data_IF_518284186896
#
_entry.id   IF_518284186896
#
_cell.length_a   1.000
_cell.length_b   1.000
_cell.length_c   1.000
_cell.angle_alpha   90.00
_cell.angle_beta   90.00
_cell.angle_gamma   90.00
#
_symmetry.space_group_name_H-M   'P 1'
#
loop_
_entity.id
_entity.type
_entity.pdbx_description
1 polymer ?
#
# COMPACT_ATOMS: atom_id res chain seq x y z
N UNK A 1 -17.40 13.29 31.71
CA UNK A 1 -17.05 13.70 30.40
C UNK A 1 -16.32 14.82 30.27
N UNK A 2 -15.25 15.09 30.61
CA UNK A 2 -14.14 15.38 30.82
C UNK A 2 -13.71 16.21 29.37
N UNK A 3 -13.87 17.04 29.16
CA UNK A 3 -13.18 17.49 27.41
C UNK A 3 -11.88 17.96 27.65
N UNK A 4 -10.86 17.10 28.03
CA UNK A 4 -9.42 17.11 27.21
C UNK A 4 -9.50 16.53 25.71
N UNK A 5 -9.27 17.49 24.98
CA UNK A 5 -8.82 17.52 23.72
C UNK A 5 -7.74 17.22 23.46
N UNK A 6 -7.44 15.99 23.50
CA UNK A 6 -6.35 15.17 23.36
C UNK A 6 -5.94 15.19 21.29
N UNK A 7 -4.68 15.50 21.31
CA UNK A 7 -3.55 16.59 20.17
C UNK A 7 -3.22 14.67 19.57
N UNK A 8 -3.87 14.54 18.14
CA UNK A 8 -4.26 13.13 17.51
C UNK A 8 -2.81 13.57 16.54
N UNK A 9 -2.05 12.10 16.97
CA UNK A 9 -0.65 11.58 16.37
C UNK A 9 -1.00 10.86 15.07
N UNK A 10 0.00 10.59 14.54
CA UNK A 10 -0.07 10.19 12.90
C UNK A 10 1.09 8.70 13.89
N UNK A 11 0.98 7.75 13.34
CA UNK A 11 1.99 6.50 13.61
C UNK A 11 3.02 6.72 14.05
N UNK A 12 3.73 7.48 13.05
CA UNK A 12 5.09 7.47 13.14
C UNK A 12 5.67 8.67 13.99
N UNK A 13 4.94 9.99 14.49
CA UNK A 13 4.95 10.60 15.38
C UNK A 13 4.86 10.07 16.42
N UNK A 14 3.95 9.24 16.74
CA UNK A 14 3.75 8.17 18.25
C UNK A 14 4.94 8.06 18.46
N UNK A 15 5.50 6.82 17.26
CA UNK A 15 6.83 6.12 17.62
C UNK A 15 7.63 6.91 18.18
N UNK A 16 8.14 7.89 17.10
CA UNK A 16 9.45 8.77 17.35
C UNK A 16 9.22 9.78 19.13
N UNK A 17 7.78 9.51 19.75
CA UNK A 17 7.67 10.19 20.56
C UNK A 17 8.04 9.17 22.00
N UNK A 18 7.72 7.90 21.38
CA UNK A 18 7.15 6.73 22.55
C UNK A 18 8.30 6.15 23.11
N UNK A 19 8.47 5.80 24.43
CA UNK A 19 9.63 5.24 24.77
C UNK A 19 10.39 4.03 24.21
N UNK A 20 11.72 3.55 24.28
CA UNK A 20 12.32 2.78 23.69
C UNK A 20 11.52 0.81 24.31
N UNK A 21 11.65 0.30 22.95
CA UNK A 21 10.72 -0.78 23.34
C UNK A 21 9.29 -1.22 22.64
N UNK A 22 8.49 0.76 22.62
CA UNK A 22 7.20 0.94 21.92
C UNK A 22 7.43 0.22 20.47
N UNK A 23 6.10 -0.09 19.83
CA UNK A 23 6.28 0.52 18.28
C UNK A 23 4.43 0.76 18.05
N UNK A 24 4.50 1.03 16.73
CA UNK A 24 2.87 1.10 15.95
C UNK A 24 2.57 0.24 15.80
N UNK A 25 1.56 -0.32 14.95
CA UNK A 25 0.68 -1.47 14.88
C UNK A 25 -0.77 -1.40 14.43
N UNK A 26 -0.89 -0.90 13.21
CA UNK A 26 -2.63 -0.43 12.79
C UNK A 26 -3.18 0.04 13.93
N UNK A 27 -2.64 1.68 14.08
CA UNK A 27 -3.19 2.75 14.80
C UNK A 27 -3.09 2.71 15.81
N UNK A 28 -2.40 1.64 16.67
CA UNK A 28 -2.09 1.47 18.47
C UNK A 28 -1.20 1.38 18.59
N UNK A 29 -0.48 2.13 19.59
CA UNK A 29 0.53 1.74 20.46
C UNK A 29 1.14 0.75 21.38
N UNK A 30 2.17 0.01 21.14
CA UNK A 30 2.33 -1.29 21.30
C UNK A 30 3.08 -1.47 22.64
N UNK A 31 3.62 -2.26 23.51
CA UNK A 31 4.83 -2.85 24.12
C UNK A 31 4.53 -4.07 24.62
N UNK A 32 5.25 -4.94 24.22
CA UNK A 32 5.53 -6.04 25.40
C UNK A 32 6.87 -6.12 26.90
N UNK A 33 6.24 -6.80 27.57
CA UNK A 33 6.94 -6.84 29.14
C UNK A 33 7.53 -8.10 29.84
N UNK A 34 8.86 -8.41 29.66
CA UNK A 34 9.38 -10.02 30.65
C UNK A 34 9.08 -9.89 32.11
N UNK A 35 8.08 -10.08 32.69
CA UNK A 35 7.71 -10.49 34.19
C UNK A 35 8.58 -11.76 34.84
N UNK A 36 8.55 -12.70 33.50
CA UNK A 36 9.10 -13.94 34.16
C UNK A 36 7.80 -14.88 34.81
N UNK A 37 7.26 -14.25 35.32
CA UNK A 37 5.90 -15.46 36.14
C UNK A 37 4.86 -14.88 36.09
N UNK A 38 3.52 -15.80 36.00
CA UNK A 38 2.23 -15.46 35.81
C UNK A 38 2.03 -14.10 36.87
N UNK A 39 2.56 -14.39 38.61
CA UNK A 39 2.05 -13.73 39.61
C UNK A 39 2.69 -12.05 39.19
N UNK A 40 4.21 -12.29 38.98
CA UNK A 40 4.28 -10.49 38.54
C UNK A 40 3.67 -10.09 37.47
N UNK A 41 3.58 -10.99 36.38
CA UNK A 41 2.56 -10.52 35.57
C UNK A 41 1.74 -9.77 36.06
N UNK A 42 1.14 -10.08 36.71
CA UNK A 42 -0.78 -9.76 37.85
C UNK A 42 0.01 -8.57 38.53
N UNK A 43 0.69 -8.58 39.27
CA UNK A 43 1.43 -7.45 40.36
C UNK A 43 1.81 -6.28 39.09
N UNK A 44 2.48 -6.33 38.48
CA UNK A 44 2.55 -5.41 37.33
C UNK A 44 1.50 -4.34 36.73
N UNK A 45 0.79 -5.65 36.36
CA UNK A 45 -0.68 -4.93 35.55
C UNK A 45 -1.45 -3.86 36.98
N UNK A 46 -1.61 -4.72 37.39
CA UNK A 46 -1.87 -3.74 39.25
C UNK A 46 -1.46 -2.29 39.33
N UNK A 47 0.08 -2.44 39.01
CA UNK A 47 0.48 -1.00 39.48
C UNK A 47 0.60 -0.02 38.24
N UNK A 48 0.15 -0.34 36.90
CA UNK A 48 -0.03 0.15 35.79
C UNK A 48 -1.39 0.64 35.81
N UNK A 49 -2.47 -0.06 36.07
CA UNK A 49 -3.48 0.36 36.47
C UNK A 49 -3.93 1.28 37.44
N UNK A 50 -2.90 1.46 38.51
CA UNK A 50 -3.28 3.20 39.26
C UNK A 50 -2.72 4.28 38.45
N UNK A 51 -1.68 3.94 37.54
CA UNK A 51 -1.38 5.02 36.48
C UNK A 51 -2.78 5.34 35.66
N UNK A 52 -2.98 3.93 34.80
CA UNK A 52 -4.19 4.54 34.12
C UNK A 52 -5.54 5.01 34.32
N UNK A 53 -5.28 5.07 35.90
CA UNK A 53 -6.30 5.30 36.36
C UNK A 53 -6.73 6.86 36.70
N UNK A 54 -4.95 7.15 37.03
CA UNK A 54 -4.88 8.63 37.46
C UNK A 54 -4.43 9.15 35.74
N UNK A 55 -4.18 9.08 34.79
CA UNK A 55 -4.17 9.33 33.28
C UNK A 55 -5.73 9.84 32.70
N UNK A 56 -6.36 9.16 33.41
CA UNK A 56 -8.05 9.16 32.89
C UNK A 56 -8.07 8.40 31.79
N UNK A 57 -7.30 7.25 31.15
CA UNK A 57 -6.69 6.75 29.66
C UNK A 57 -5.96 4.93 30.19
N UNK A 58 -6.48 4.49 29.63
CA UNK A 58 -6.71 3.31 29.77
C UNK A 58 -6.10 1.79 28.82
N UNK A 59 -5.25 1.07 29.10
CA UNK A 59 -4.78 0.28 28.25
C UNK A 59 -5.25 -1.05 27.56
N UNK A 60 -5.66 -1.58 26.68
CA UNK A 60 -6.23 -2.64 26.74
C UNK A 60 -4.48 -4.03 26.84
N UNK A 61 -5.15 -4.50 27.57
CA UNK A 61 -3.91 -6.02 28.47
C UNK A 61 -4.00 -7.28 28.05
N UNK A 62 -3.47 -7.65 27.67
CA UNK A 62 -2.79 -9.18 27.16
C UNK A 62 -1.67 -10.01 28.24
N UNK A 63 -1.92 -10.98 29.10
CA UNK A 63 -1.64 -11.30 30.42
C UNK A 63 -1.28 -12.70 29.44
N UNK A 64 0.08 -13.05 29.10
CA UNK A 64 0.63 -14.39 29.02
C UNK A 64 2.33 -14.97 29.98
N UNK A 65 1.89 -16.56 30.11
CA UNK A 65 2.97 -16.81 31.30
C UNK A 65 4.28 -16.59 31.16
N UNK A 66 4.59 -15.08 31.89
CA UNK A 66 5.96 -14.79 31.71
C UNK A 66 6.08 -13.46 30.79
N UNK A 67 4.76 -12.68 30.07
CA UNK A 67 4.78 -11.93 29.66
C UNK A 67 3.34 -11.15 30.06
N UNK A 68 3.71 -9.57 29.50
CA UNK A 68 2.49 -8.65 29.67
C UNK A 68 2.99 -8.06 28.24
N UNK A 69 1.43 -8.02 27.45
CA UNK A 69 1.72 -6.83 26.54
C UNK A 69 0.67 -5.74 26.51
N UNK A 70 0.63 -4.75 26.61
CA UNK A 70 0.32 -3.26 26.45
C UNK A 70 -0.44 -2.69 25.37
N UNK A 71 -1.35 -1.99 24.79
CA UNK A 71 -1.77 -1.74 23.62
C UNK A 71 -2.65 -0.27 23.76
N UNK A 72 -2.22 0.46 23.59
CA UNK A 72 -2.97 1.77 23.72
C UNK A 72 -3.50 2.16 22.29
N UNK A 73 -4.88 3.10 22.46
CA UNK A 73 -5.15 4.35 21.57
C UNK A 73 -6.37 4.87 22.25
N UNK A 74 -6.76 5.76 21.87
CA UNK A 74 -7.67 6.84 22.15
C UNK A 74 -8.95 6.95 21.60
N UNK A 75 -9.65 5.96 22.05
CA UNK A 75 -10.43 5.26 21.29
C UNK A 75 -11.88 6.05 21.10
N UNK A 76 -12.17 7.18 21.78
CA UNK A 76 -12.88 8.36 21.31
C UNK A 76 -12.29 9.47 20.34
N UNK A 77 -11.33 9.36 19.94
CA UNK A 77 -10.25 10.46 18.76
C UNK A 77 -10.41 9.07 17.75
N UNK A 78 -10.41 7.69 17.47
CA UNK A 78 -10.17 6.64 16.93
C UNK A 78 -9.11 6.57 16.52
N UNK A 79 -8.06 7.10 17.11
CA UNK A 79 -6.56 7.02 16.54
C UNK A 79 -5.41 7.37 17.88
N UNK A 80 -4.15 7.43 17.47
CA UNK A 80 -3.26 7.98 18.40
C UNK A 80 -2.99 9.02 18.80
N UNK A 81 -2.96 9.53 20.12
CA UNK A 81 -2.79 10.89 20.68
C UNK A 81 -2.18 10.68 21.46
N UNK A 82 -1.46 12.25 21.94
CA UNK A 82 -0.31 12.49 22.83
C UNK A 82 -0.93 11.76 24.19
N UNK A 83 -2.31 11.27 24.78
CA UNK A 83 -2.47 10.28 26.08
C UNK A 83 -1.71 9.17 25.65
N UNK A 84 -1.69 8.23 24.15
CA UNK A 84 -1.12 7.19 24.38
C UNK A 84 0.33 7.40 24.11
N UNK A 85 0.67 8.40 23.95
CA UNK A 85 2.36 8.58 24.75
C UNK A 85 2.71 8.98 25.97
N UNK A 86 1.75 9.21 26.18
CA UNK A 86 1.68 9.77 27.84
C UNK A 86 1.86 8.64 28.85
N UNK A 87 0.63 7.69 28.54
CA UNK A 87 0.62 6.52 29.54
C UNK A 87 1.82 5.53 28.94
N UNK A 88 2.22 5.15 27.88
CA UNK A 88 3.46 4.78 27.21
C UNK A 88 4.77 4.74 28.39
N UNK A 89 4.68 6.06 28.55
CA UNK A 89 5.64 6.96 29.69
C UNK A 89 5.84 6.39 30.99
N UNK A 90 4.57 6.76 31.76
CA UNK A 90 4.53 6.19 32.53
C UNK A 90 4.64 4.33 32.97
N UNK A 91 4.09 3.79 31.74
CA UNK A 91 4.44 2.95 32.29
C UNK A 91 5.67 2.26 31.74
N UNK A 92 6.52 2.61 31.02
CA UNK A 92 7.75 2.21 30.91
C UNK A 92 8.54 2.79 32.36
N UNK A 93 8.24 4.28 33.22
CA UNK A 93 8.62 4.02 34.25
C UNK A 93 8.72 3.36 35.20
N UNK A 94 7.44 2.64 35.20
CA UNK A 94 7.05 1.35 36.05
C UNK A 94 7.80 0.17 35.80
N UNK A 95 8.10 -0.10 34.40
CA UNK A 95 8.84 -1.28 34.33
C UNK A 95 10.35 -0.72 34.85
N UNK A 96 10.80 -0.02 34.35
CA UNK A 96 12.12 0.24 34.80
C UNK A 96 12.04 0.42 36.50
N UNK A 97 11.52 0.65 36.94
CA UNK A 97 11.20 0.71 38.67
C UNK A 97 11.29 -0.94 38.73
N UNK A 98 10.54 -1.74 38.66
CA UNK A 98 10.77 -2.91 38.80
C UNK A 98 11.32 -4.32 38.17
N UNK A 99 12.40 -3.30 37.48
CA UNK A 99 13.28 -4.27 36.41
C UNK A 99 12.82 -4.90 36.09
N UNK A 100 11.82 -4.69 34.86
CA UNK A 100 11.25 -5.54 34.28
C UNK A 100 11.81 -4.88 32.38
N UNK A 101 11.99 -6.00 32.22
CA UNK A 101 12.58 -5.48 30.64
C UNK A 101 11.83 -5.31 29.33
N UNK A 102 11.82 -4.94 28.35
CA UNK A 102 10.56 -4.93 27.13
C UNK A 102 11.02 -6.19 26.57
N UNK A 103 10.13 -6.29 25.66
CA UNK A 103 10.32 -7.37 24.74
C UNK A 103 10.25 -6.45 23.37
N UNK A 104 11.93 -6.80 22.59
CA UNK A 104 12.31 -6.07 21.64
C UNK A 104 11.18 -5.75 20.56
N UNK A 105 10.57 -4.79 19.74
CA UNK A 105 9.85 -4.47 18.69
C UNK A 105 10.24 -5.41 18.19
N UNK A 106 9.31 -5.65 16.55
CA UNK A 106 9.42 -6.30 15.29
C UNK A 106 10.42 -5.39 15.01
N UNK A 107 11.54 -6.49 14.19
CA UNK A 107 12.33 -6.50 13.44
C UNK A 107 11.97 -5.72 12.03
N UNK A 108 10.95 -6.25 11.20
CA UNK A 108 10.30 -6.20 10.27
C UNK A 108 9.44 -4.88 10.26
N UNK A 109 9.59 -3.50 9.31
CA UNK A 109 8.99 -2.80 9.46
C UNK A 109 8.09 -2.25 8.60
N UNK A 110 7.52 -3.47 7.85
CA UNK A 110 7.08 -3.95 6.55
C UNK A 110 5.85 -3.69 6.74
N UNK A 111 4.84 -2.99 6.45
CA UNK A 111 3.23 -2.51 6.30
C UNK A 111 3.55 -3.46 4.71
N UNK A 112 1.86 -4.56 5.32
CA UNK A 112 1.19 -5.04 4.21
C UNK A 112 -0.30 -4.21 4.25
N UNK A 113 -0.39 -3.87 2.83
CA UNK A 113 -1.82 -2.92 2.30
C UNK A 113 -2.25 -3.39 1.31
N UNK A 114 -3.41 -4.14 2.20
CA UNK A 114 -4.59 -4.73 1.40
C UNK A 114 -5.21 -3.38 0.69
N UNK A 115 -5.70 -3.34 -0.93
CA UNK A 115 -6.59 -2.20 -1.04
C UNK A 115 -6.68 -2.43 -2.18
N UNK A 116 -8.45 -3.40 -2.42
CA UNK A 116 -9.21 -3.75 -3.45
C UNK A 116 -9.84 -2.99 -4.71
N UNK A 117 -9.13 -1.77 -4.79
CA UNK A 117 -9.75 -0.81 -5.70
C UNK A 117 -9.65 -1.35 -7.03
N UNK A 118 -10.98 -1.04 -7.70
CA UNK A 118 -11.74 -2.03 -8.85
C UNK A 118 -12.76 -0.60 -9.45
N UNK A 119 -12.61 0.27 -9.20
CA UNK A 119 -13.50 1.55 -9.77
C UNK A 119 -12.00 2.21 -10.84
N UNK A 120 -10.81 1.94 -10.64
CA UNK A 120 -9.71 2.59 -11.54
C UNK A 120 -10.28 2.70 -13.31
N UNK A 121 -10.16 1.35 -13.53
CA UNK A 121 -11.00 0.63 -15.00
C UNK A 121 -12.44 1.06 -15.30
N UNK A 122 -11.92 1.53 -17.01
CA UNK A 122 -13.31 2.25 -17.24
C UNK A 122 -14.30 1.06 -17.60
N UNK A 123 -15.78 1.17 -17.81
CA UNK A 123 -16.75 0.50 -17.69
C UNK A 123 -16.87 -0.08 -19.12
N UNK A 124 -16.37 0.52 -20.36
CA UNK A 124 -16.88 0.15 -21.88
C UNK A 124 -15.69 -0.93 -21.77
N UNK A 125 -14.17 -0.73 -21.23
CA UNK A 125 -13.41 -1.48 -22.02
C UNK A 125 -13.17 -2.90 -21.16
N UNK A 126 -13.58 -2.71 -19.74
CA UNK A 126 -14.10 -3.81 -19.02
C UNK A 126 -14.86 -4.84 -19.07
N UNK A 127 -15.96 -4.35 -20.28
CA UNK A 127 -16.75 -4.94 -20.96
C UNK A 127 -16.45 -5.94 -22.17
N UNK A 128 -15.38 -4.92 -23.14
CA UNK A 128 -14.94 -5.85 -24.20
C UNK A 128 -13.83 -6.45 -24.13
N UNK A 129 -13.35 -6.55 -22.68
CA UNK A 129 -11.81 -7.20 -22.71
C UNK A 129 -12.35 -8.56 -21.79
N UNK A 130 -13.30 -8.54 -21.07
CA UNK A 130 -13.93 -9.33 -20.39
C UNK A 130 -15.21 -10.03 -20.91
N UNK A 131 -15.58 -10.28 -21.89
CA UNK A 131 -17.46 -10.04 -22.26
C UNK A 131 -17.95 -11.71 -21.83
N UNK A 132 -17.11 -12.93 -21.02
CA UNK A 132 -17.44 -13.94 -20.98
C UNK A 132 -18.23 -13.75 -19.63
N UNK A 133 -18.21 -13.01 -18.95
CA UNK A 133 -18.17 -12.41 -17.21
C UNK A 133 -19.41 -11.11 -17.75
N UNK A 134 -20.27 -11.33 -16.99
CA UNK A 134 -21.33 -10.41 -16.69
C UNK A 134 -20.47 -9.20 -16.16
N UNK A 135 -20.84 -8.10 -16.38
CA UNK A 135 -20.15 -6.46 -16.16
C UNK A 135 -20.46 -6.24 -14.80
N UNK A 136 -21.28 -6.13 -14.26
CA UNK A 136 -21.45 -6.13 -13.10
C UNK A 136 -20.01 -6.61 -12.13
N UNK A 137 -20.09 -8.13 -12.52
CA UNK A 137 -18.85 -8.82 -12.07
C UNK A 137 -17.20 -8.68 -12.32
N UNK A 138 -17.75 -8.14 -13.53
CA UNK A 138 -16.34 -8.22 -14.26
C UNK A 138 -15.42 -7.00 -14.01
N UNK A 139 -16.63 -5.57 -13.48
CA UNK A 139 -15.94 -4.84 -12.84
C UNK A 139 -15.09 -4.76 -11.48
N UNK A 140 -15.53 -6.13 -10.72
CA UNK A 140 -15.52 -6.29 -9.07
C UNK A 140 -14.07 -7.49 -9.71
N UNK A 141 -13.77 -7.51 -10.85
CA UNK A 141 -12.25 -8.74 -10.68
C UNK A 141 -11.54 -8.55 -10.63
N UNK A 142 -11.22 -6.96 -10.14
CA UNK A 142 -9.95 -6.56 -9.57
C UNK A 142 -9.73 -6.46 -8.09
N UNK A 143 -11.11 -6.34 -7.28
CA UNK A 143 -10.92 -6.72 -5.67
C UNK A 143 -11.10 -7.79 -6.00
N UNK A 144 -11.51 -8.90 -6.47
CA UNK A 144 -11.44 -10.52 -6.56
C UNK A 144 -10.19 -10.49 -6.61
N UNK A 145 -9.09 -10.08 -7.52
CA UNK A 145 -7.76 -10.53 -8.10
C UNK A 145 -6.75 -10.16 -6.43
N UNK A 146 -7.04 -8.72 -6.00
CA UNK A 146 -6.50 -8.79 -4.45
C UNK A 146 -6.81 -9.36 -3.66
N UNK A 147 -8.21 -10.07 -3.01
CA UNK A 147 -8.70 -11.34 -2.17
C UNK A 147 -8.15 -12.46 -2.47
N UNK A 148 -7.66 -12.76 -3.80
CA UNK A 148 -7.04 -13.65 -4.21
C UNK A 148 -5.31 -13.96 -3.85
N UNK A 149 -4.86 -12.67 -3.91
CA UNK A 149 -3.51 -12.60 -4.02
C UNK A 149 -3.44 -12.48 -2.47
N UNK A 150 -4.03 -11.71 -1.85
CA UNK A 150 -4.08 -11.25 -0.20
C UNK A 150 -4.17 -13.16 0.24
N UNK A 151 -5.15 -13.87 0.36
CA UNK A 151 -5.16 -15.14 0.69
C UNK A 151 -3.91 -16.40 0.24
N UNK A 152 -3.86 -15.95 -1.28
CA UNK A 152 -2.54 -16.86 -1.37
C UNK A 152 -0.89 -16.39 -1.02
N UNK A 153 -0.33 -15.08 -0.58
CA UNK A 153 0.15 -14.36 -0.35
C UNK A 153 0.98 -14.39 0.80
N UNK A 154 2.26 -15.18 1.43
CA UNK A 154 2.60 -15.00 2.90
C UNK A 154 2.34 -13.62 3.67
N UNK A 155 1.74 -13.52 4.46
CA UNK A 155 1.68 -12.42 5.27
C UNK A 155 3.16 -12.20 6.70
N UNK A 156 3.75 -13.05 6.39
CA UNK A 156 5.37 -13.01 7.35
C UNK A 156 5.17 -12.43 8.58
N UNK A 157 3.70 -12.47 9.40
CA UNK A 157 3.61 -11.90 10.44
C UNK A 157 3.98 -10.28 10.47
N UNK A 158 3.41 -10.19 9.41
CA UNK A 158 3.32 -8.15 9.37
C UNK A 158 2.32 -7.60 9.94
N UNK A 159 2.26 -6.40 10.24
CA UNK A 159 0.88 -5.59 10.32
C UNK A 159 0.08 -5.67 8.89
N UNK A 160 -0.63 -5.81 9.23
CA UNK A 160 -1.81 -5.80 7.35
C UNK A 160 -3.18 -4.39 7.89
N UNK A 161 -2.55 -3.46 6.82
CA UNK A 161 -3.57 -2.18 7.03
C UNK A 161 -5.08 -2.71 5.53
N UNK A 162 -5.68 -2.52 6.00
CA UNK A 162 -7.20 -2.60 5.17
C UNK A 162 -7.57 -1.15 4.31
N UNK A 163 -7.75 -0.99 2.90
CA UNK A 163 -7.95 0.20 2.62
C UNK A 163 -9.62 -0.31 2.42
N UNK A 164 -10.72 0.64 3.08
CA UNK A 164 -12.38 0.49 2.43
C UNK A 164 -12.39 0.58 1.40
N UNK A 165 -13.21 0.34 0.61
CA UNK A 165 -13.29 0.65 -1.15
C UNK A 165 -15.05 0.26 -1.13
N UNK A 166 -15.18 1.86 -1.48
CA UNK A 166 -17.50 1.61 -2.01
C UNK A 166 -17.51 0.49 -2.96
N UNK A 167 -18.51 0.05 -3.40
CA UNK A 167 -19.36 -0.67 -3.87
C UNK A 167 -20.19 0.08 -4.91
N UNK A 168 -19.93 1.54 -4.95
CA UNK A 168 -20.36 2.61 -6.46
C UNK A 168 -19.79 2.36 -7.31
N UNK A 169 -20.11 2.62 -8.42
CA UNK A 169 -19.87 3.51 -9.66
C UNK A 169 -20.38 4.49 -10.07
N UNK A 170 -19.54 5.75 -10.69
CA UNK A 170 -19.76 6.65 -10.90
C UNK A 170 -19.85 7.32 -12.39
N UNK A 171 -20.69 8.18 -12.94
CA UNK A 171 -20.43 8.34 -14.39
C UNK A 171 -18.92 9.08 -14.72
N UNK A 172 -18.31 9.51 -15.81
CA UNK A 172 -17.57 10.28 -15.95
C UNK A 172 -17.82 11.90 -15.53
N UNK A 173 -16.94 12.13 -14.60
CA UNK A 173 -16.89 13.99 -14.15
C UNK A 173 -14.88 14.65 -14.30
N UNK A 174 -15.31 15.46 -14.63
CA UNK A 174 -14.13 16.24 -15.23
C UNK A 174 -12.98 15.06 -16.06
N UNK A 175 -13.21 14.13 -16.74
CA UNK A 175 -12.55 13.63 -17.22
C UNK A 175 -12.17 11.78 -16.56
N UNK A 176 -12.90 11.38 -15.41
CA UNK A 176 -12.14 10.82 -14.39
C UNK A 176 -13.84 9.91 -14.48
N UNK A 177 -13.59 8.77 -14.67
CA UNK A 177 -14.58 7.59 -14.49
C UNK A 177 -14.55 7.08 -12.37
N UNK A 178 -15.63 7.46 -11.73
CA UNK A 178 -15.89 6.87 -10.00
C UNK A 178 -14.84 8.18 -9.96
N UNK A 179 -14.53 9.33 -10.24
CA UNK A 179 -14.07 10.35 -9.43
C UNK A 179 -13.98 10.65 -8.07
N UNK A 180 -14.97 10.72 -7.86
CA UNK A 180 -15.61 10.94 -5.89
C UNK A 180 -15.28 9.69 -5.40
N UNK A 181 -15.63 8.48 -5.64
CA UNK A 181 -15.13 7.16 -4.86
C UNK A 181 -13.42 6.91 -5.11
N UNK A 182 -13.43 7.63 -5.88
CA UNK A 182 -11.62 7.33 -5.92
C UNK A 182 -10.63 8.31 -5.44
N UNK A 183 -10.70 9.16 -5.05
CA UNK A 183 -10.48 10.39 -4.29
C UNK A 183 -11.18 10.02 -2.59
N UNK A 184 -12.22 9.69 -2.20
CA UNK A 184 -11.91 9.03 -0.87
C UNK A 184 -11.79 7.71 -0.61
N UNK A 185 -11.43 7.03 -1.70
CA UNK A 185 -10.65 5.86 -1.21
C UNK A 185 -9.11 5.92 -1.26
N UNK A 186 -8.28 6.94 -2.09
CA UNK A 186 -7.20 7.76 -1.73
C UNK A 186 -7.09 8.41 -1.08
N UNK A 187 -8.01 9.00 0.12
CA UNK A 187 -7.60 9.32 1.30
C UNK A 187 -8.10 8.36 2.55
N UNK A 188 -8.58 7.27 1.93
CA UNK A 188 -8.84 6.53 2.65
C UNK A 188 -7.38 5.72 3.08
N UNK A 189 -6.88 5.03 2.22
CA UNK A 189 -5.16 4.44 1.92
C UNK A 189 -4.56 5.73 2.25
N UNK A 190 -4.23 7.07 2.46
CA UNK A 190 -3.39 7.85 3.07
C UNK A 190 -3.37 7.88 4.04
N UNK A 191 -4.87 7.80 5.07
CA UNK A 191 -5.65 7.59 6.65
C UNK A 191 -4.43 6.10 6.65
N UNK A 192 -4.99 5.07 6.63
CA UNK A 192 -4.35 3.72 7.04
C UNK A 192 -3.30 3.47 6.99
N UNK A 193 -2.33 4.28 5.97
CA UNK A 193 -1.09 4.84 5.99
C UNK A 193 -0.27 5.55 7.12
N UNK A 194 -0.92 6.39 7.79
CA UNK A 194 -0.52 7.51 8.81
C UNK A 194 -0.95 7.12 9.89
N UNK A 195 -1.72 6.02 10.11
CA UNK A 195 -1.75 5.01 11.50
C UNK A 195 -0.94 4.25 11.89
N UNK A 196 0.30 4.39 10.80
CA UNK A 196 1.53 2.87 11.14
C UNK A 196 2.59 3.43 10.74
N UNK A 197 3.48 2.85 11.57
CA UNK A 197 4.86 3.41 11.54
C UNK A 197 5.45 2.59 10.82
N UNK A 198 5.77 2.83 9.33
CA UNK A 198 6.49 1.36 8.32
C UNK A 198 7.58 2.22 7.87
N UNK A 199 8.58 1.57 7.47
CA UNK A 199 9.74 2.00 6.90
C UNK A 199 9.61 1.03 5.18
N UNK A 200 8.84 -0.20 4.76
CA UNK A 200 8.52 -0.50 3.82
C UNK A 200 7.32 -0.59 4.04
N UNK A 201 6.52 -1.15 2.65
CA UNK A 201 5.32 -1.41 2.55
C UNK A 201 4.88 -2.37 0.87
N UNK A 202 4.09 -2.98 0.99
CA UNK A 202 3.80 -4.59 0.29
C UNK A 202 2.48 -3.76 0.23
N UNK A 203 1.83 -3.80 -1.31
CA UNK A 203 0.10 -3.22 -1.46
C UNK A 203 0.20 -4.78 -2.46
N UNK A 204 -0.95 -4.83 -1.62
CA UNK A 204 -1.74 -5.95 -2.50
C UNK A 204 -2.87 -5.18 -2.71
N UNK A 205 -2.60 -4.88 -4.23
CA UNK A 205 -3.46 -4.22 -5.48
C UNK A 205 -4.83 -4.89 -5.43
N UNK A 206 -5.78 -3.80 -6.22
CA UNK A 206 -6.62 -4.58 -7.56
C UNK A 206 -6.04 -3.49 -8.54
N UNK A 207 -6.67 -2.66 -9.09
CA UNK A 207 -6.58 -1.73 -10.25
C UNK A 207 -4.84 -0.98 -9.79
N UNK A 208 -3.95 -0.24 -11.04
CA UNK A 208 -2.89 0.33 -10.85
C UNK A 208 -3.09 1.74 -9.85
N UNK A 209 -3.87 2.16 -9.70
CA UNK A 209 -4.27 3.51 -8.68
C UNK A 209 -3.88 3.08 -7.60
N UNK A 210 -3.42 2.15 -7.05
CA UNK A 210 -3.27 1.37 -5.57
C UNK A 210 -2.13 1.78 -5.05
N UNK A 211 -1.12 2.24 -6.21
CA UNK A 211 0.24 2.57 -6.00
C UNK A 211 0.18 3.90 -5.11
N UNK A 212 -0.51 5.02 -6.16
CA UNK A 212 -0.52 5.98 -5.78
C UNK A 212 -0.09 6.70 -4.32
N UNK A 213 -0.96 6.02 -3.32
CA UNK A 213 -0.62 6.63 -1.80
C UNK A 213 0.33 5.80 -1.01
N UNK A 214 0.66 4.28 -1.26
CA UNK A 214 1.92 4.18 -0.55
C UNK A 214 3.53 4.80 -1.28
N UNK A 215 3.23 4.74 -3.03
CA UNK A 215 4.65 5.59 -2.94
C UNK A 215 4.77 6.93 -2.77
N UNK A 216 4.18 7.66 -2.83
CA UNK A 216 3.89 8.91 -1.96
C UNK A 216 4.32 9.55 -0.59
N UNK A 217 3.66 8.79 0.18
CA UNK A 217 4.32 8.48 1.46
C UNK A 217 5.06 7.83 1.78
N UNK A 218 5.59 6.83 0.49
CA UNK A 218 7.46 6.77 0.59
C UNK A 218 8.44 7.55 -0.16
N UNK A 219 7.76 8.56 -0.60
CA UNK A 219 8.52 9.66 -1.44
C UNK A 219 8.18 10.86 -0.57
N UNK A 220 7.40 11.30 0.31
CA UNK A 220 7.25 11.99 1.54
C UNK A 220 8.52 11.38 2.82
N UNK A 221 8.71 9.89 2.83
CA UNK A 221 9.70 9.97 4.10
C UNK A 221 11.08 9.70 3.76
N UNK A 222 11.34 9.72 2.38
CA UNK A 222 12.57 9.38 1.73
C UNK A 222 12.98 10.32 0.70
N UNK A 223 12.42 11.42 -0.04
CA UNK A 223 12.68 12.26 -0.95
C UNK A 223 13.77 11.85 -1.92
N UNK A 224 14.43 12.79 -1.95
CA UNK A 224 15.53 12.81 -2.84
C UNK A 224 16.20 11.74 -2.58
N UNK A 225 16.32 10.38 -2.09
CA UNK A 225 16.74 9.54 -1.92
C UNK A 225 15.71 7.54 -2.78
N UNK A 226 14.71 8.19 -3.20
CA UNK A 226 14.15 7.36 -3.78
C UNK A 226 13.43 7.40 -5.52
N UNK A 227 13.99 6.80 -5.95
CA UNK A 227 13.25 6.25 -7.49
C UNK A 227 12.00 5.19 -7.52
N UNK A 228 11.16 4.77 -8.53
CA UNK A 228 10.24 4.42 -8.49
C UNK A 228 10.63 3.21 -10.15
N UNK A 229 10.53 2.26 -9.91
CA UNK A 229 10.56 1.44 -11.37
C UNK A 229 9.02 0.86 -11.30
N UNK A 230 8.46 1.33 -12.44
CA UNK A 230 6.54 0.99 -12.92
C UNK A 230 6.88 0.25 -13.89
N UNK A 231 7.02 -1.29 -13.32
CA UNK A 231 6.97 -2.79 -14.16
C UNK A 231 5.60 -2.74 -14.99
N UNK A 232 5.60 -2.56 -16.50
CA UNK A 232 4.18 -2.26 -16.74
C UNK A 232 4.06 -2.73 -18.39
N UNK A 233 2.74 -3.04 -18.75
CA UNK A 233 2.86 -2.64 -20.01
C UNK A 233 2.51 -1.79 -20.94
N UNK A 234 1.82 -0.94 -20.26
CA UNK A 234 1.05 0.34 -20.25
C UNK A 234 1.84 1.61 -19.64
N UNK A 235 1.85 2.76 -19.98
CA UNK A 235 3.05 3.88 -19.19
C UNK A 235 1.91 4.77 -18.19
N UNK A 236 0.68 4.59 -18.12
CA UNK A 236 0.11 5.31 -17.19
C UNK A 236 0.03 6.04 -16.66
N UNK A 237 0.24 6.93 -17.61
CA UNK A 237 0.84 8.66 -18.21
C UNK A 237 -0.33 9.41 -18.40
N UNK A 238 -1.90 8.69 -18.92
CA UNK A 238 -2.73 9.67 -19.13
C UNK A 238 -3.30 10.76 -18.06
N UNK A 239 -4.34 11.57 -18.52
CA UNK A 239 -4.70 12.38 -17.79
C UNK A 239 -5.92 12.91 -18.27
N UNK A 240 -6.37 13.66 -17.20
CA UNK A 240 -8.68 13.83 -17.48
C UNK A 240 -8.70 14.33 -19.05
N UNK A 241 -7.80 15.02 -19.46
CA UNK A 241 -7.70 15.30 -21.05
C UNK A 241 -7.80 14.14 -22.29
N UNK A 242 -7.30 12.75 -21.60
CA UNK A 242 -7.33 11.70 -22.14
C UNK A 242 -8.62 11.17 -22.70
N UNK A 243 -8.20 10.05 -23.90
CA UNK A 243 -9.69 9.90 -24.01
C UNK A 243 -10.27 8.64 -23.68
N UNK A 244 -9.12 8.05 -22.81
CA UNK A 244 -9.92 6.47 -21.83
C UNK A 244 -9.90 7.35 -20.36
N UNK A 245 -11.37 7.47 -19.59
CA UNK A 245 -11.39 8.05 -18.93
C UNK A 245 -11.14 6.87 -17.53
N UNK A 246 -10.99 5.72 -17.33
CA UNK A 246 -10.22 4.85 -16.43
C UNK A 246 -8.80 5.43 -15.93
N UNK A 247 -8.87 5.85 -14.12
CA UNK A 247 -8.15 6.57 -13.63
C UNK A 247 -6.98 5.67 -13.51
N UNK A 248 -6.71 4.24 -13.85
CA UNK A 248 -5.47 2.80 -13.64
C UNK A 248 -4.52 3.82 -14.16
N UNK A 249 -4.97 4.27 -15.85
CA UNK A 249 -3.99 4.79 -16.64
C UNK A 249 -3.59 5.95 -16.48
N UNK A 250 -4.23 6.64 -15.51
CA UNK A 250 -3.52 8.00 -15.04
C UNK A 250 -2.46 7.68 -13.48
N UNK A 251 -2.09 6.73 -12.73
CA UNK A 251 -1.52 6.41 -11.90
C UNK A 251 -0.20 7.08 -11.86
N UNK A 252 0.87 6.73 -12.77
CA UNK A 252 2.30 7.77 -13.16
C UNK A 252 2.31 9.09 -13.15
N UNK A 253 0.95 9.37 -14.06
CA UNK A 253 1.06 11.08 -14.41
C UNK A 253 0.62 11.31 -13.08
N UNK A 254 -0.40 11.00 -11.66
CA UNK A 254 -0.99 11.29 -10.64
C UNK A 254 0.62 11.97 -9.30
N UNK A 255 1.37 10.22 -9.26
CA UNK A 255 2.57 9.95 -8.74
C UNK A 255 3.54 10.72 -9.25
N UNK A 256 3.64 11.44 -10.30
CA UNK A 256 4.85 12.84 -11.16
C UNK A 256 4.22 14.16 -11.36
N UNK A 257 3.02 14.27 -10.49
CA UNK A 257 2.66 15.41 -9.84
C UNK A 257 2.09 15.94 -11.73
N UNK A 258 1.32 14.99 -12.26
CA UNK A 258 0.45 15.60 -13.68
C UNK A 258 -0.68 14.93 -13.55
N UNK A 259 -1.77 15.64 -14.50
CA UNK A 259 -2.78 14.58 -14.48
C UNK A 259 -3.77 15.62 -13.34
N UNK A 260 -5.17 15.10 -12.70
CA UNK A 260 -6.12 15.60 -11.98
C UNK A 260 -5.34 16.59 -10.72
N UNK A 261 -5.53 17.88 -11.32
CA UNK A 261 -5.07 18.55 -9.59
C UNK A 261 -5.87 17.90 -8.50
N UNK A 262 -6.77 18.03 -8.05
CA UNK A 262 -7.16 17.75 -6.68
C UNK A 262 -6.64 16.32 -6.07
N UNK A 263 -6.66 15.08 -7.22
CA UNK A 263 -6.09 14.09 -6.83
C UNK A 263 -4.40 14.27 -6.38
N UNK A 264 -3.65 15.27 -7.04
CA UNK A 264 -2.30 15.62 -6.88
C UNK A 264 -2.00 16.21 -5.96
N UNK A 265 -3.48 17.29 -5.18
CA UNK A 265 -3.58 18.05 -4.04
C UNK A 265 -3.25 17.13 -3.00
N UNK A 266 -3.68 15.74 -2.76
CA UNK A 266 -4.17 14.85 -1.61
C UNK A 266 -3.07 14.35 -1.57
N UNK A 267 -1.46 14.46 -2.28
CA UNK A 267 -1.02 13.44 -2.10
C UNK A 267 0.59 14.16 -0.79
N UNK A 268 1.04 13.57 0.29
CA UNK A 268 1.99 14.06 0.68
C UNK A 268 3.35 14.62 0.11
N UNK A 269 3.37 14.06 -0.85
CA UNK A 269 5.07 14.27 -2.22
C UNK A 269 4.47 13.54 -3.49
N UNK A 270 4.91 14.07 -4.46
CA UNK A 270 4.66 13.87 -5.40
C UNK A 270 6.50 12.66 -5.73
N UNK A 271 6.77 12.07 -6.64
CA UNK A 271 8.10 11.91 -7.45
C UNK A 271 7.88 12.41 -8.67
N UNK A 272 9.75 12.77 -8.82
CA UNK A 272 10.24 13.44 -9.76
C UNK A 272 10.44 12.96 -11.03
N UNK A 273 9.54 13.25 -11.89
CA UNK A 273 9.46 12.25 -13.15
C UNK A 273 11.22 11.54 -13.54
N UNK A 274 12.51 12.47 -13.65
CA UNK A 274 13.47 11.91 -13.82
C UNK A 274 14.00 10.54 -12.75
N UNK A 275 12.94 10.22 -11.61
CA UNK A 275 13.32 9.52 -10.57
C UNK A 275 12.31 8.38 -11.05
N UNK A 276 11.68 8.44 -12.28
CA UNK A 276 10.38 7.60 -12.29
C UNK A 276 10.94 6.68 -13.90
N UNK A 277 11.21 5.57 -13.77
CA UNK A 277 11.20 4.79 -15.07
C UNK A 277 10.13 3.52 -15.03
N UNK A 278 9.55 4.03 -16.82
CA UNK A 278 8.50 2.86 -17.44
C UNK A 278 9.54 1.90 -17.81
N UNK A 279 8.88 0.54 -17.32
CA UNK A 279 9.56 -0.43 -17.63
C UNK A 279 9.10 -1.97 -18.41
N UNK A 280 9.18 -2.17 -18.74
CA UNK A 280 8.02 -3.12 -20.17
C UNK A 280 7.29 -2.99 -21.11
N UNK A 281 7.08 -1.50 -21.46
CA UNK A 281 6.19 -0.42 -21.83
C UNK A 281 6.34 -1.40 -23.27
N UNK A 282 5.16 -1.34 -23.75
CA UNK A 282 5.00 -1.91 -25.39
C UNK A 282 3.52 -2.01 -25.66
N UNK A 283 2.32 -1.42 -24.86
CA UNK A 283 1.23 -0.97 -25.61
C UNK A 283 0.87 0.18 -24.87
N UNK A 284 0.16 1.57 -25.63
CA UNK A 284 -0.13 2.50 -25.45
C UNK A 284 -0.83 3.17 -26.50
N UNK A 285 -1.77 4.00 -26.22
CA UNK A 285 -2.39 5.23 -27.21
C UNK A 285 -1.72 6.22 -27.57
N UNK A 286 -2.18 6.77 -28.65
CA UNK A 286 -1.17 7.95 -29.43
C UNK A 286 -1.64 9.41 -28.52
N UNK A 287 -2.69 9.34 -28.00
CA UNK A 287 -3.24 10.73 -27.06
C UNK A 287 -2.22 10.84 -25.78
N UNK A 288 -1.85 9.46 -25.18
CA UNK A 288 -0.82 10.07 -24.01
C UNK A 288 0.59 9.68 -24.54
N UNK A 289 1.00 8.62 -25.44
CA UNK A 289 2.22 8.49 -25.42
C UNK A 289 3.26 9.89 -25.34
N UNK A 290 2.81 10.81 -26.24
CA UNK A 290 3.59 12.02 -26.02
C UNK A 290 3.90 12.69 -24.61
N UNK A 291 3.46 12.07 -23.56
CA UNK A 291 3.52 12.50 -22.08
C UNK A 291 4.84 11.78 -21.47
N UNK A 292 5.26 10.89 -21.68
CA UNK A 292 6.49 10.13 -21.42
C UNK A 292 7.64 11.30 -21.90
N UNK A 293 8.12 11.70 -23.18
CA UNK A 293 8.61 12.33 -23.80
C UNK A 293 9.18 14.09 -23.20
N UNK A 294 7.64 14.49 -23.13
CA UNK A 294 7.37 16.00 -22.58
C UNK A 294 7.34 16.35 -20.74
N UNK A 295 7.63 14.69 -20.43
CA UNK A 295 7.75 15.14 -19.09
C UNK A 295 9.49 14.25 -18.51
N UNK A 296 9.71 14.15 -19.81
CA UNK A 296 11.18 13.03 -19.71
C UNK A 296 11.48 12.13 -18.70
N UNK A 297 10.38 11.00 -18.62
CA UNK A 297 10.76 10.09 -18.42
C UNK A 297 11.19 8.89 -19.07
N UNK A 298 11.55 8.34 -18.19
CA UNK A 298 12.61 7.19 -19.10
C UNK A 298 11.78 5.93 -18.87
N UNK A 299 11.54 5.39 -20.32
CA UNK A 299 11.25 4.28 -20.65
C UNK A 299 12.00 3.13 -20.91
N UNK A 300 11.96 1.97 -21.20
CA UNK A 300 12.29 0.50 -21.43
C UNK A 300 11.65 -0.56 -22.29
N UNK A 301 11.66 -0.52 -23.21
CA UNK A 301 10.23 -1.67 -23.70
C UNK A 301 10.94 -3.07 -23.08
N UNK A 302 10.23 -3.87 -23.79
CA UNK A 302 10.62 -5.85 -23.04
C UNK A 302 11.99 -5.82 -24.06
N UNK A 303 12.58 -5.97 -25.71
CA UNK A 303 13.80 -5.47 -26.01
C UNK A 303 14.95 -5.34 -25.26
N UNK A 304 14.78 -4.13 -24.85
CA UNK A 304 15.77 -3.66 -23.65
C UNK A 304 16.09 -4.65 -22.78
N UNK A 305 14.97 -5.20 -22.12
CA UNK A 305 14.81 -5.94 -20.99
C UNK A 305 15.25 -7.39 -20.93
N UNK A 306 14.98 -8.10 -22.37
CA UNK A 306 14.83 -9.63 -23.08
C UNK A 306 16.06 -10.27 -22.13
N UNK A 307 17.03 -9.92 -22.31
CA UNK A 307 18.21 -10.48 -22.08
C UNK A 307 19.37 -9.95 -20.85
N UNK A 308 19.22 -8.52 -20.53
CA UNK A 308 19.66 -8.25 -19.45
C UNK A 308 19.30 -6.95 -18.78
N UNK A 309 18.96 -6.44 -17.37
CA UNK A 309 18.53 -5.50 -16.59
C UNK A 309 19.72 -3.87 -17.06
N UNK A 310 20.95 -4.63 -17.54
CA UNK A 310 21.77 -3.16 -17.23
C UNK A 310 21.46 -1.90 -18.18
N UNK A 311 20.06 -1.76 -18.95
CA UNK A 311 20.24 -0.03 -19.01
C UNK A 311 19.42 0.71 -18.07
N UNK A 312 18.37 -0.70 -17.06
CA UNK A 312 17.39 0.14 -16.03
C UNK A 312 18.11 0.21 -14.76
N UNK A 313 19.01 -0.84 -14.83
CA UNK A 313 20.87 -0.39 -13.37
C UNK A 313 20.98 0.99 -13.49
N UNK A 314 22.05 0.65 -15.32
CA UNK A 314 22.27 2.08 -15.44
C UNK A 314 21.45 3.49 -15.40
N UNK A 315 20.03 3.60 -15.36
CA UNK A 315 19.54 4.70 -15.28
C UNK A 315 19.25 4.88 -13.30
N UNK A 316 19.14 3.60 -12.80
CA UNK A 316 18.77 3.78 -11.67
C UNK A 316 19.91 4.36 -10.91
N UNK A 317 21.25 4.16 -10.98
CA UNK A 317 22.63 4.13 -11.03
C UNK A 317 22.69 5.93 -11.23
N UNK A 318 22.07 6.56 -11.95
CA UNK A 318 22.22 7.78 -12.45
C UNK A 318 21.22 8.84 -11.60
N UNK A 319 20.20 8.27 -11.37
CA UNK A 319 19.27 9.10 -10.26
C UNK A 319 20.13 9.33 -8.86
N UNK A 320 21.13 8.37 -8.46
CA UNK A 320 21.61 8.31 -7.20
C UNK A 320 20.90 8.07 -5.99
N UNK A 321 19.65 7.56 -6.06
CA UNK A 321 18.75 6.80 -5.13
C UNK A 321 19.43 5.33 -4.57
N UNK A 322 19.07 5.41 -2.96
CA UNK A 322 19.62 4.41 -2.32
C UNK A 322 18.18 3.62 -1.98
N UNK A 323 16.93 4.07 -2.06
CA UNK A 323 16.35 3.07 -2.26
C UNK A 323 15.03 3.62 -3.50
N UNK A 324 14.40 2.17 -3.39
CA UNK A 324 13.48 1.74 -5.01
C UNK A 324 11.80 1.23 -4.54
N UNK A 325 11.26 1.93 -4.88
CA UNK A 325 9.49 1.49 -4.42
C UNK A 325 9.22 0.48 -6.15
N UNK A 326 8.74 -0.78 -6.81
CA UNK A 326 8.49 -1.49 -7.80
C UNK A 326 7.38 -1.62 -7.41
N UNK A 327 6.50 -0.76 -8.93
CA UNK A 327 5.23 -1.38 -9.20
C UNK A 327 5.23 -1.97 -10.12
N UNK A 328 4.49 -3.50 -10.13
CA UNK A 328 4.56 -4.39 -10.73
C UNK A 328 2.70 -4.76 -11.25
N UNK A 329 2.64 -4.58 -12.63
CA UNK A 329 1.36 -4.27 -13.01
C UNK A 329 1.41 -5.77 -13.57
N UNK A 330 0.96 -6.56 -13.47
CA UNK A 330 0.92 -8.30 -14.05
C UNK A 330 0.75 -8.53 -15.19
N UNK A 331 0.02 -7.49 -16.28
CA UNK A 331 0.29 -7.51 -17.40
C UNK A 331 1.26 -7.24 -18.50
N UNK A 332 2.53 -6.71 -17.72
CA UNK A 332 3.59 -6.41 -18.44
C UNK A 332 4.61 -8.30 -18.74
N UNK A 333 3.64 -9.03 -18.28
CA UNK A 333 3.99 -10.32 -18.51
C UNK A 333 3.01 -10.68 -19.84
N UNK A 334 4.30 -11.31 -20.94
CA UNK A 334 3.40 -11.92 -21.93
C UNK A 334 2.01 -12.44 -22.18
N UNK A 335 1.08 -12.54 -22.51
CA UNK A 335 -0.14 -13.19 -22.43
C UNK A 335 0.01 -14.68 -23.15
N UNK A 336 0.98 -14.71 -23.86
CA UNK A 336 1.18 -16.18 -24.85
C UNK A 336 2.02 -17.18 -23.80
N UNK A 337 2.56 -16.42 -22.61
CA UNK A 337 2.82 -16.99 -21.58
C UNK A 337 1.61 -17.34 -20.69
N UNK A 338 1.35 -16.48 -20.01
CA UNK A 338 0.38 -16.34 -18.86
C UNK A 338 -0.47 -14.91 -19.00
N UNK A 339 -1.88 -15.19 -19.00
CA UNK A 339 -2.93 -14.01 -19.23
C UNK A 339 -3.03 -13.72 -17.49
N UNK A 340 -2.80 -12.99 -16.88
CA UNK A 340 -2.60 -12.56 -15.26
C UNK A 340 -3.38 -11.14 -15.30
N UNK A 341 -3.59 -10.29 -16.23
CA UNK A 341 -4.34 -8.92 -16.01
C UNK A 341 -5.40 -9.27 -16.69
N UNK A 342 -6.34 -7.40 -16.67
CA UNK A 342 -8.00 -7.52 -18.11
C UNK A 342 -7.60 -8.20 -19.44
N UNK A 343 -6.72 -7.15 -19.94
CA UNK A 343 -5.88 -7.63 -21.49
C UNK A 343 -5.41 -8.74 -21.62
N UNK A 344 -5.05 -8.93 -22.51
CA UNK A 344 -4.10 -9.95 -23.32
C UNK A 344 -3.14 -9.10 -23.80
N UNK A 345 -2.26 -8.70 -23.14
CA UNK A 345 -1.09 -7.96 -23.47
C UNK A 345 0.07 -8.84 -24.58
N UNK A 346 0.31 -9.07 -25.47
CA UNK A 346 1.06 -9.71 -25.97
C UNK A 346 2.95 -8.99 -26.41
N UNK A 347 3.66 -9.50 -26.24
CA UNK A 347 4.90 -9.11 -26.97
C UNK A 347 5.91 -8.91 -25.77
N UNK A 348 5.25 -9.11 -24.03
CA UNK A 348 6.11 -8.86 -23.05
C UNK A 348 7.05 -8.92 -22.20
N UNK A 349 7.41 -9.50 -21.43
CA UNK A 349 8.09 -10.02 -20.67
C UNK A 349 8.10 -11.63 -20.33
N UNK A 350 8.71 -12.31 -20.30
CA UNK A 350 8.69 -13.64 -19.65
C UNK A 350 8.82 -13.18 -18.17
N UNK A 351 7.66 -14.24 -17.35
CA UNK A 351 7.86 -14.56 -16.28
C UNK A 351 9.06 -14.49 -15.58
N UNK A 352 10.09 -15.34 -16.12
CA UNK A 352 11.44 -15.48 -15.43
C UNK A 352 12.30 -14.13 -15.78
N UNK A 353 11.82 -13.31 -17.01
CA UNK A 353 12.54 -11.74 -17.30
C UNK A 353 12.05 -10.66 -15.79
N UNK A 354 10.71 -10.70 -15.97
CA UNK A 354 10.28 -9.84 -14.79
C UNK A 354 11.07 -9.85 -13.50
N UNK A 355 10.86 -11.73 -13.33
CA UNK A 355 11.84 -11.57 -11.98
C UNK A 355 12.74 -11.49 -12.19
N UNK A 356 14.03 -11.61 -13.15
CA UNK A 356 15.04 -11.02 -13.01
C UNK A 356 15.63 -9.64 -13.03
N UNK A 357 14.25 -8.70 -13.49
CA UNK A 357 14.33 -7.19 -13.16
C UNK A 357 14.15 -7.35 -12.03
N UNK A 358 13.15 -7.53 -11.30
CA UNK A 358 12.65 -7.38 -10.05
C UNK A 358 14.15 -7.75 -8.75
N UNK A 359 14.85 -9.41 -9.27
CA UNK A 359 15.96 -9.57 -8.44
C UNK A 359 17.43 -8.57 -8.43
N UNK A 360 17.32 -8.07 -9.80
CA UNK A 360 18.22 -7.01 -10.18
C UNK A 360 18.46 -5.79 -9.40
N UNK A 361 17.23 -5.45 -9.55
CA UNK A 361 17.19 -4.08 -8.99
C UNK A 361 17.10 -3.82 -7.22
N UNK A 362 16.40 -5.12 -7.10
CA UNK A 362 16.68 -5.17 -5.23
C UNK A 362 18.02 -5.60 -5.16
N UNK A 363 18.86 -6.12 -5.82
CA UNK A 363 20.34 -6.13 -5.78
C UNK A 363 21.49 -5.08 -5.67
N UNK A 364 20.73 -3.73 -6.15
CA UNK A 364 21.27 -2.64 -7.18
C UNK A 364 20.71 -1.62 -5.90
N UNK A 365 19.44 -1.56 -5.46
CA UNK A 365 19.07 -0.21 -4.50
C UNK A 365 18.15 -1.38 -3.21
N UNK A 366 18.22 -0.61 -1.95
CA UNK A 366 17.14 -0.89 -1.37
C UNK A 366 15.68 -1.05 -1.68
N UNK A 367 14.85 -2.22 -1.45
CA UNK A 367 13.87 -2.25 -2.24
C UNK A 367 12.91 -1.47 -0.77
N UNK A 368 11.58 -0.57 -0.71
CA UNK A 368 10.95 -0.51 0.22
C UNK A 368 9.85 0.25 0.00
N UNK A 369 9.39 -0.09 -1.62
CA UNK A 369 8.17 -0.73 -1.50
C UNK A 369 7.88 -1.34 -2.91
N UNK A 370 6.08 -2.15 -2.82
CA UNK A 370 5.99 -3.24 -4.03
C UNK A 370 4.52 -3.47 -3.84
N UNK A 371 4.19 -2.71 -4.99
CA UNK A 371 2.75 -3.25 -5.89
C UNK A 371 2.90 -4.32 -6.42
N UNK A 372 1.84 -5.40 -6.37
CA UNK A 372 1.38 -5.92 -7.51
C UNK A 372 -0.53 -5.41 -7.26
N UNK A 373 -0.65 -4.78 -9.15
CA UNK A 373 -1.34 -4.68 -9.08
C UNK A 373 -2.26 -5.51 -10.64
N UNK A 374 -3.33 -4.79 -10.58
CA UNK A 374 -4.13 -5.18 -12.14
C UNK A 374 -4.53 -7.02 -12.02
N UNK A 375 -4.17 -8.12 -11.07
CA UNK A 375 -4.54 -9.39 -11.53
C UNK A 375 -6.41 -9.52 -11.43
N UNK A 376 -6.65 -10.30 -12.29
CA UNK A 376 -7.71 -10.59 -12.99
C UNK A 376 -7.87 -12.17 -12.67
N UNK A 377 -8.26 -12.85 -11.47
CA UNK A 377 -8.33 -14.11 -11.48
C UNK A 377 -9.65 -14.82 -12.25
N UNK A 378 -9.67 -15.07 -13.21
CA UNK A 378 -10.66 -15.26 -14.46
C UNK A 378 -11.29 -16.55 -13.87
N UNK A 379 -10.73 -17.72 -13.66
CA UNK A 379 -11.24 -18.61 -13.11
C UNK A 379 -12.03 -19.20 -11.87
N UNK A 380 -11.64 -17.67 -11.17
CA UNK A 380 -12.45 -17.70 -9.91
C UNK A 380 -13.71 -16.51 -10.21
N UNK A 381 -13.82 -15.91 -11.26
CA UNK A 381 -14.51 -15.21 -11.39
C UNK A 381 -16.07 -16.25 -12.40
N UNK A 382 -15.22 -17.01 -13.06
CA UNK A 382 -16.04 -17.92 -13.81
C UNK A 382 -16.95 -19.23 -12.60
N UNK A 383 -16.16 -19.41 -11.41
CA UNK A 383 -16.36 -20.08 -10.68
C UNK A 383 -17.40 -19.41 -9.65
N UNK A 384 -17.39 -18.17 -9.77
CA UNK A 384 -18.67 -17.39 -8.74
C UNK A 384 -19.86 -17.65 -9.49
N UNK A 385 -20.06 -17.65 -10.66
CA UNK A 385 -21.05 -17.83 -11.79
C UNK A 385 -21.75 -19.05 -11.35
N UNK A 386 -20.98 -20.28 -11.21
CA UNK A 386 -21.41 -20.92 -11.44
C UNK A 386 -22.09 -21.66 -9.61
N UNK A 387 -21.67 -21.15 -8.94
CA UNK A 387 -21.53 -21.00 -7.02
C UNK A 387 -23.01 -20.13 -7.39
N UNK A 388 -23.04 -18.92 -7.71
CA UNK A 388 -24.41 -18.23 -7.68
C UNK A 388 -26.14 -18.92 -7.48
N UNK A 389 -26.74 -18.05 -6.52
CA UNK A 389 -27.78 -18.88 -6.03
C UNK A 389 -27.66 -20.29 -5.47
N UNK A 390 -26.80 -21.35 -5.49
CA UNK A 390 -27.07 -22.21 -4.68
C UNK A 390 -27.37 -22.62 -3.18
N UNK A 391 -28.53 -23.29 -3.06
CA UNK A 391 -29.01 -23.37 -1.55
C UNK A 391 -27.92 -23.14 -0.48
N UNK A 392 -28.59 -22.52 0.18
CA UNK A 392 -27.20 -22.35 1.65
C UNK A 392 -25.89 -21.43 1.37
N UNK A 393 -26.16 -20.55 0.37
CA UNK A 393 -24.93 -19.76 0.08
C UNK A 393 -25.70 -17.98 -0.12
#
# INVERSE_FOLDING_TARGET
MSGHSHRPLTGREAAEQAPAGWWVDDGTLTAGYRTGSMVRSVQFVDAVTAAAEAAEHHPDVEIHYGTVRFVLTTHDAGGLTDADVGLALMIAAIALEWRIDPVPPPADRTLRLVWPQWQGAGQETVAELLPEVALERARRGYAVGAQVLDAVLPSRGRSTAHVVVDDEDEPVTEGIESRGVLAESLEGALDALARNDFDRVVTIGGDCSVSIAPFAALAERYGDDLAVVWLDAHPDVGTPDSAYPGFHAMAAAVLTGHGDAEMVELLPATVPAERMALAGLHEWTDDDFPNIADWQLASFGPEALATSTAPLLDWLRSTGAGKVAIHLDVDVVDADEAVLGLGQVRGGLSTAQVRRVIDDVAGAAEVVGVTIAEFIPRNVLAAQRLLDGLPLL
#
